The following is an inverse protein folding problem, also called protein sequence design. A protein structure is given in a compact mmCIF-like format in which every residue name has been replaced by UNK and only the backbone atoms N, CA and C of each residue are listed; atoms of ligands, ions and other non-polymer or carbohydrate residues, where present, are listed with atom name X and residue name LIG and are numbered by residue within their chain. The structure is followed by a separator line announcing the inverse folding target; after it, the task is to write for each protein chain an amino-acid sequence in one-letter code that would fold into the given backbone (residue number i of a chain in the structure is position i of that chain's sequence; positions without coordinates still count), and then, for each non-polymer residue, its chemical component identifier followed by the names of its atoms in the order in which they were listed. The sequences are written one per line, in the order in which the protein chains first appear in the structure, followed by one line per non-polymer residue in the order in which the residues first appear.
data_IF_978674130640
#
_entry.id   IF_978674130640
#
_cell.length_a   1.000
_cell.length_b   1.000
_cell.length_c   1.000
_cell.angle_alpha   90.00
_cell.angle_beta   90.00
_cell.angle_gamma   90.00
#
_symmetry.space_group_name_H-M   'P 1'
#
loop_
_entity.id
_entity.type
_entity.pdbx_description
1 polymer ?
#
# COMPACT_ATOMS: atom_id res chain seq x y z
N UNK A 1 28.25 8.59 11.33
CA UNK A 1 29.13 7.22 10.44
C UNK A 1 28.21 5.71 10.33
N UNK A 2 27.56 5.48 12.14
CA UNK A 2 26.92 4.51 12.16
C UNK A 2 25.41 4.10 12.09
N UNK A 3 24.87 5.19 12.19
CA UNK A 3 23.50 5.32 11.52
C UNK A 3 23.67 4.67 9.97
N UNK A 4 24.18 5.63 9.21
CA UNK A 4 24.09 5.22 7.78
C UNK A 4 24.76 4.03 7.30
N UNK A 5 25.80 3.56 8.21
CA UNK A 5 25.79 2.14 7.82
C UNK A 5 24.95 1.18 8.17
N UNK A 6 24.42 0.94 9.66
CA UNK A 6 22.97 0.53 9.80
C UNK A 6 21.83 0.76 8.48
N UNK A 7 21.63 1.76 8.74
CA UNK A 7 20.48 2.13 7.55
C UNK A 7 20.89 1.25 6.02
N UNK A 8 22.13 1.47 5.91
CA UNK A 8 22.97 0.65 4.70
C UNK A 8 22.77 -0.76 4.58
N UNK A 9 22.84 -1.49 5.64
CA UNK A 9 22.91 -2.54 5.57
C UNK A 9 21.38 -2.87 6.13
N UNK A 10 20.75 -2.43 6.54
CA UNK A 10 18.60 -3.19 6.39
C UNK A 10 18.38 -2.95 4.99
N UNK A 11 18.95 -1.75 4.21
CA UNK A 11 18.38 -1.23 3.21
C UNK A 11 19.11 -2.50 1.89
N UNK A 12 19.86 -3.01 2.17
CA UNK A 12 20.46 -4.20 1.31
C UNK A 12 20.19 -5.55 2.15
N UNK A 13 19.50 -5.95 2.88
CA UNK A 13 19.17 -7.05 3.76
C UNK A 13 17.55 -6.83 3.03
N UNK A 14 17.03 -5.63 3.13
CA UNK A 14 15.19 -6.05 2.03
C UNK A 14 15.16 -6.22 1.18
N UNK A 15 16.14 -5.04 0.27
CA UNK A 15 16.47 -5.63 -1.22
C UNK A 15 16.71 -7.29 -1.15
N UNK A 16 17.79 -8.27 -0.60
CA UNK A 16 17.89 -9.57 -0.75
C UNK A 16 16.93 -10.22 -0.48
N UNK A 17 15.74 -9.76 0.62
CA UNK A 17 14.66 -10.50 0.77
C UNK A 17 14.14 -10.34 0.08
N UNK A 18 13.47 -9.54 -0.91
CA UNK A 18 12.65 -9.34 -1.62
C UNK A 18 13.31 -10.22 -2.89
N UNK A 19 14.45 -9.71 -2.81
CA UNK A 19 14.89 -10.82 -4.04
C UNK A 19 14.56 -12.29 -4.11
N UNK A 20 14.91 -12.49 -3.17
CA UNK A 20 14.84 -14.48 -2.60
C UNK A 20 13.26 -14.44 -2.80
N UNK A 21 12.54 -13.36 -2.23
CA UNK A 21 11.08 -13.79 -2.10
C UNK A 21 10.97 -14.14 -3.32
N UNK A 22 10.93 -13.35 -4.79
CA UNK A 22 10.65 -12.66 -5.65
C UNK A 22 11.49 -13.66 -7.00
N UNK A 23 12.04 -14.90 -6.76
CA UNK A 23 13.06 -15.76 -6.81
C UNK A 23 13.88 -14.75 -7.92
N UNK A 24 14.44 -14.17 -7.75
CA UNK A 24 15.70 -12.68 -8.36
C UNK A 24 14.97 -12.83 -9.49
N UNK A 25 13.42 -12.20 -10.16
CA UNK A 25 12.95 -12.42 -11.39
C UNK A 25 12.59 -13.43 -12.07
N UNK A 26 13.03 -14.95 -11.72
CA UNK A 26 12.48 -15.51 -12.32
C UNK A 26 11.14 -16.45 -11.15
N UNK A 27 10.29 -15.63 -11.58
CA UNK A 27 8.94 -15.91 -11.15
C UNK A 27 8.10 -16.33 -11.91
N UNK A 28 7.38 -17.90 -11.73
CA UNK A 28 6.49 -18.36 -12.25
C UNK A 28 5.27 -17.21 -12.31
N UNK A 29 4.57 -17.48 -13.71
CA UNK A 29 3.45 -16.66 -14.12
C UNK A 29 2.20 -17.18 -14.33
N UNK A 30 2.16 -18.70 -14.25
CA UNK A 30 1.27 -19.90 -14.56
C UNK A 30 0.30 -20.45 -13.66
N UNK A 31 0.14 -19.69 -12.37
CA UNK A 31 -0.88 -19.59 -11.55
C UNK A 31 -1.39 -18.19 -10.86
N UNK A 32 -2.57 -18.43 -10.69
CA UNK A 32 -3.46 -17.44 -9.97
C UNK A 32 -3.49 -16.11 -11.00
N UNK A 33 -3.29 -14.77 -10.37
CA UNK A 33 -3.46 -13.69 -10.50
C UNK A 33 -2.40 -13.34 -11.11
N UNK A 34 -1.05 -13.88 -11.13
CA UNK A 34 0.24 -13.88 -12.09
C UNK A 34 -0.68 -14.37 -13.22
N UNK A 35 -1.26 -15.29 -13.26
CA UNK A 35 -2.37 -15.80 -15.06
C UNK A 35 -2.85 -15.25 -15.50
N UNK A 36 -3.68 -15.29 -14.54
CA UNK A 36 -5.41 -14.21 -15.02
C UNK A 36 -5.11 -12.84 -15.35
N UNK A 37 -4.31 -12.11 -14.12
CA UNK A 37 -4.53 -11.04 -14.39
C UNK A 37 -3.44 -9.90 -14.38
N UNK A 38 -1.89 -10.02 -13.60
CA UNK A 38 -0.71 -8.62 -13.55
C UNK A 38 0.29 -9.43 -14.87
N UNK A 39 0.65 -10.32 -14.93
CA UNK A 39 1.54 -10.83 -15.70
C UNK A 39 0.96 -10.83 -17.18
N UNK A 40 -0.10 -11.22 -17.78
CA UNK A 40 -1.15 -10.43 -18.67
C UNK A 40 -0.57 -8.94 -19.42
N UNK A 41 -1.32 -7.93 -18.51
CA UNK A 41 -1.70 -6.50 -17.93
C UNK A 41 -0.01 -5.86 -18.26
N UNK A 42 0.99 -6.64 -17.96
CA UNK A 42 2.26 -5.94 -17.99
C UNK A 42 2.99 -6.32 -19.17
N UNK A 43 2.54 -7.49 -20.19
CA UNK A 43 2.96 -8.08 -21.16
C UNK A 43 2.02 -7.36 -22.21
N UNK A 44 1.18 -6.60 -21.63
CA UNK A 44 0.75 -5.31 -22.96
C UNK A 44 1.25 -4.17 -22.87
N UNK A 45 1.20 -3.96 -21.51
CA UNK A 45 2.22 -2.62 -21.20
C UNK A 45 4.18 -2.91 -22.51
N UNK A 46 4.42 -4.16 -22.08
CA UNK A 46 5.86 -4.14 -23.26
C UNK A 46 5.20 -4.10 -24.02
N UNK A 47 4.51 -4.51 -24.89
CA UNK A 47 4.08 -4.48 -26.25
C UNK A 47 3.93 -3.32 -26.84
N UNK A 48 3.73 -2.43 -26.08
CA UNK A 48 3.05 -0.93 -26.12
C UNK A 48 4.27 0.09 -26.03
N UNK A 49 5.34 -0.11 -24.83
CA UNK A 49 6.24 0.53 -24.75
C UNK A 49 7.20 -0.22 -26.03
N UNK A 50 7.81 -1.26 -26.32
CA UNK A 50 8.42 -2.24 -27.19
C UNK A 50 7.76 -0.90 -28.67
N UNK A 51 6.68 -1.14 -29.17
CA UNK A 51 6.42 -0.44 -30.56
C UNK A 51 5.92 1.42 -30.50
N UNK A 52 6.34 1.37 -29.20
CA UNK A 52 6.14 2.91 -28.99
C UNK A 52 4.96 3.44 -29.60
N UNK A 53 3.60 2.38 -28.85
CA UNK A 53 2.32 3.09 -29.21
C UNK A 53 1.57 3.27 -27.56
N UNK A 54 0.54 4.23 -27.92
CA UNK A 54 0.08 4.46 -26.70
C UNK A 54 -0.83 3.03 -26.09
N UNK A 55 -0.68 2.66 -24.76
CA UNK A 55 -1.30 1.81 -24.14
C UNK A 55 -3.14 1.59 -24.24
N UNK A 56 -3.83 1.81 -25.65
CA UNK A 56 -4.97 2.12 -25.47
C UNK A 56 -5.96 1.02 -25.40
N UNK A 57 -6.04 0.09 -26.18
CA UNK A 57 -6.79 -0.87 -26.79
C UNK A 57 -6.25 -2.13 -26.74
N UNK A 58 -6.79 -3.26 -25.85
CA UNK A 58 -6.10 -5.13 -25.53
C UNK A 58 -6.92 -5.91 -26.56
N UNK A 59 -5.47 -6.51 -27.22
CA UNK A 59 -6.73 -7.07 -28.33
C UNK A 59 -6.71 -8.47 -27.69
N UNK A 60 -6.43 -8.96 -26.47
CA UNK A 60 -7.09 -9.70 -26.17
C UNK A 60 -7.59 -9.29 -24.18
N UNK A 61 -9.08 -9.20 -24.26
CA UNK A 61 -9.56 -8.75 -23.13
C UNK A 61 -9.61 -9.84 -21.80
N UNK A 62 -9.14 -10.42 -21.90
CA UNK A 62 -9.50 -11.39 -20.59
C UNK A 62 -8.48 -11.08 -19.35
N UNK A 63 -7.44 -10.58 -19.85
CA UNK A 63 -6.81 -9.79 -18.22
C UNK A 63 -7.47 -8.53 -18.00
N UNK A 64 -9.10 -8.06 -18.58
CA UNK A 64 -9.82 -6.77 -18.49
C UNK A 64 -10.86 -7.56 -18.12
N UNK A 65 -10.93 -8.65 -17.62
CA UNK A 65 -12.01 -9.29 -16.84
C UNK A 65 -13.23 -9.33 -18.40
N UNK A 66 -12.79 -9.27 -19.55
CA UNK A 66 -13.97 -9.35 -20.87
C UNK A 66 -14.84 -8.61 -20.51
N UNK A 67 -14.25 -7.35 -20.10
CA UNK A 67 -15.50 -6.28 -20.06
C UNK A 67 -15.77 -4.99 -20.95
N UNK A 68 -14.41 -4.93 -21.29
CA UNK A 68 -13.98 -4.17 -22.24
C UNK A 68 -12.39 -4.09 -23.13
N UNK A 69 -11.91 -3.71 -23.80
CA UNK A 69 -10.31 -3.62 -24.11
C UNK A 69 -9.89 -2.50 -24.00
N UNK A 70 -10.36 -1.04 -23.12
CA UNK A 70 -10.32 -0.28 -23.49
C UNK A 70 -9.31 -0.35 -21.78
N UNK A 71 -7.96 -0.23 -21.77
CA UNK A 71 -6.49 -0.98 -21.25
C UNK A 71 -6.70 0.07 -19.86
N UNK A 72 -7.15 1.67 -19.94
CA UNK A 72 -6.95 2.63 -18.70
C UNK A 72 -8.00 2.35 -18.35
N UNK A 73 -9.50 1.56 -19.35
CA UNK A 73 -10.82 1.52 -18.03
C UNK A 73 -10.69 1.07 -17.08
N UNK A 74 -9.73 0.62 -16.54
CA UNK A 74 -9.20 -0.33 -15.04
C UNK A 74 -8.59 0.12 -14.01
N UNK A 75 -9.02 0.68 -12.92
CA UNK A 75 -8.14 1.64 -12.05
C UNK A 75 -7.00 1.00 -11.98
N UNK A 76 -7.24 -0.06 -11.58
CA UNK A 76 -5.61 -0.49 -10.72
C UNK A 76 -4.72 -0.89 -11.78
N UNK A 77 -4.40 -0.20 -12.66
CA UNK A 77 -3.41 -0.53 -13.81
C UNK A 77 -2.22 0.20 -13.43
N UNK A 78 -0.64 -0.42 -14.01
CA UNK A 78 0.63 0.50 -13.50
C UNK A 78 0.61 1.18 -14.93
N UNK A 79 0.75 2.44 -14.87
CA UNK A 79 0.55 3.53 -15.82
C UNK A 79 1.92 4.10 -15.51
N UNK A 80 2.89 4.26 -14.27
CA UNK A 80 4.08 4.60 -13.55
C UNK A 80 5.20 4.99 -15.14
N UNK A 81 6.20 6.08 -14.24
CA UNK A 81 6.99 6.00 -15.37
C UNK A 81 7.89 5.18 -15.64
N UNK A 82 8.11 4.28 -14.36
CA UNK A 82 8.95 3.23 -15.00
C UNK A 82 8.89 1.85 -15.55
N UNK A 83 7.47 2.14 -16.21
CA UNK A 83 6.79 0.68 -17.46
C UNK A 83 7.73 0.51 -18.26
N UNK A 84 8.51 2.08 -18.84
CA UNK A 84 9.18 2.36 -20.14
C UNK A 84 10.32 1.22 -19.97
N UNK A 85 10.80 1.20 -18.89
CA UNK A 85 11.99 0.13 -18.64
C UNK A 85 11.25 -1.18 -19.29
N UNK A 86 10.55 -2.05 -19.39
CA UNK A 86 10.02 -2.83 -20.28
C UNK A 86 10.42 -3.18 -21.26
N UNK A 87 10.67 -2.15 -22.32
CA UNK A 87 11.34 -2.21 -23.18
C UNK A 87 12.71 -3.09 -23.58
N UNK A 88 13.70 -3.04 -22.18
CA UNK A 88 14.56 -3.88 -22.34
C UNK A 88 14.73 -4.72 -21.27
N UNK A 89 14.02 -5.15 -20.81
CA UNK A 89 13.78 -6.69 -19.83
C UNK A 89 12.63 -7.30 -19.62
N UNK A 90 12.42 -8.50 -19.24
CA UNK A 90 11.37 -9.28 -18.92
C UNK A 90 10.06 -8.79 -18.17
N UNK A 91 9.16 -8.94 -18.39
CA UNK A 91 8.17 -8.97 -17.53
C UNK A 91 8.38 -9.65 -16.01
N UNK A 92 8.90 -10.40 -15.57
CA UNK A 92 9.24 -10.93 -14.59
C UNK A 92 10.63 -9.95 -14.11
N UNK A 93 11.50 -10.28 -14.55
CA UNK A 93 12.64 -8.97 -14.45
C UNK A 93 11.50 -7.20 -13.91
N UNK A 94 11.18 -6.88 -14.72
CA UNK A 94 10.20 -5.83 -14.73
C UNK A 94 9.61 -5.94 -12.99
N UNK A 95 8.65 -7.04 -12.67
CA UNK A 95 8.27 -6.95 -11.31
C UNK A 95 8.77 -7.16 -10.44
N UNK A 96 10.03 -7.40 -10.10
CA UNK A 96 11.03 -7.29 -9.57
C UNK A 96 11.85 -6.21 -9.02
N UNK A 97 12.39 -5.17 -10.24
CA UNK A 97 12.74 -4.15 -10.34
C UNK A 97 11.51 -3.23 -9.83
N UNK A 98 10.18 -3.47 -9.83
CA UNK A 98 9.09 -2.47 -9.66
C UNK A 98 9.06 -2.53 -7.74
N UNK A 99 8.99 -3.78 -7.91
CA UNK A 99 8.75 -4.04 -6.01
C UNK A 99 10.30 -3.55 -5.39
N UNK A 100 11.42 -3.51 -5.88
CA UNK A 100 12.43 -3.01 -5.40
C UNK A 100 12.30 -1.61 -5.76
N UNK A 101 11.69 -0.92 -6.62
CA UNK A 101 11.80 0.69 -6.55
C UNK A 101 10.82 1.18 -5.07
N UNK A 102 9.91 0.83 -5.26
CA UNK A 102 8.84 0.97 -4.47
C UNK A 102 8.90 1.00 -2.78
N UNK A 103 9.72 -0.36 -2.59
CA UNK A 103 10.71 -0.68 -1.10
C UNK A 103 11.70 0.26 -1.00
N UNK A 104 11.93 0.62 -1.91
CA UNK A 104 13.35 1.52 -1.65
C UNK A 104 12.63 2.53 -1.38
N UNK A 105 11.49 3.22 -2.14
CA UNK A 105 10.73 4.48 -1.43
C UNK A 105 10.14 4.44 -0.53
N UNK A 106 9.78 3.40 -0.13
CA UNK A 106 9.30 2.78 1.10
C UNK A 106 9.90 3.14 2.41
N UNK A 107 11.42 2.41 2.43
CA UNK A 107 12.32 2.78 3.22
C UNK A 107 13.02 4.11 3.65
N UNK A 108 13.13 5.32 2.36
CA UNK A 108 13.08 6.02 2.14
C UNK A 108 11.91 7.33 3.28
N UNK A 109 10.64 6.94 2.84
CA UNK A 109 9.45 7.11 4.37
C UNK A 109 9.81 6.46 5.01
N UNK A 110 10.46 5.49 5.70
CA UNK A 110 10.17 4.81 7.06
C UNK A 110 11.47 5.82 7.41
N UNK A 111 12.88 6.10 7.15
CA UNK A 111 13.77 7.23 7.60
C UNK A 111 12.89 8.33 7.50
N UNK A 112 12.03 8.96 7.17
CA UNK A 112 11.27 10.19 7.42
C UNK A 112 10.57 10.42 8.57
N UNK A 113 10.16 8.76 8.76
CA UNK A 113 9.37 8.74 10.11
C UNK A 113 10.25 8.60 11.14
N UNK A 114 11.34 8.06 11.00
CA UNK A 114 12.51 7.56 12.33
C UNK A 114 12.53 9.14 12.28
N UNK A 115 12.68 10.04 11.27
CA UNK A 115 13.06 11.69 12.00
C UNK A 115 12.27 12.17 12.78
N UNK A 116 10.85 12.12 12.36
CA UNK A 116 9.48 12.91 12.56
C UNK A 116 9.45 12.23 14.29
N UNK A 117 9.42 11.37 14.40
CA UNK A 117 9.32 10.84 15.50
C UNK A 117 10.31 10.45 16.77
N UNK A 118 11.94 10.92 15.98
CA UNK A 118 13.43 10.94 17.39
C UNK A 118 13.06 8.97 17.31
N UNK A 119 12.93 8.33 16.53
CA UNK A 119 13.12 7.25 16.96
C UNK A 119 15.45 6.51 16.98
N UNK A 120 15.09 5.99 17.98
CA UNK A 120 16.58 5.14 17.92
C UNK A 120 16.50 3.92 16.66
N UNK A 121 18.09 3.55 16.74
CA UNK A 121 18.15 2.45 15.38
C UNK A 121 17.32 1.28 15.80
N UNK A 122 17.40 0.95 17.34
CA UNK A 122 16.76 -0.28 17.66
C UNK A 122 14.85 0.06 17.18
N UNK A 123 14.55 0.94 17.36
CA UNK A 123 12.99 1.03 17.38
C UNK A 123 12.74 1.48 15.82
N UNK A 124 13.54 1.80 15.22
CA UNK A 124 13.64 1.54 13.83
C UNK A 124 13.33 0.63 13.02
N UNK A 125 14.94 -0.31 13.64
CA UNK A 125 14.82 -1.80 13.06
C UNK A 125 13.33 -3.02 13.44
N UNK A 126 12.45 -2.56 14.95
CA UNK A 126 11.30 -2.69 14.34
C UNK A 126 10.20 -3.22 13.53
N UNK A 127 10.29 -1.47 13.35
CA UNK A 127 9.41 -1.17 12.64
C UNK A 127 9.82 -1.65 11.18
N UNK A 128 10.58 -1.40 10.74
CA UNK A 128 11.23 -1.78 9.39
C UNK A 128 11.36 -3.24 8.92
N UNK A 129 11.49 -4.10 10.09
CA UNK A 129 10.97 -5.57 9.75
C UNK A 129 9.45 -5.76 9.32
N UNK A 130 8.64 -5.31 10.76
CA UNK A 130 7.19 -5.79 10.96
C UNK A 130 6.06 -4.66 8.84
N UNK A 131 7.27 -3.70 9.01
CA UNK A 131 6.26 -2.93 7.78
C UNK A 131 6.90 -3.46 7.01
N UNK A 132 7.70 -3.96 6.44
CA UNK A 132 8.17 -4.58 5.04
C UNK A 132 8.05 -6.24 4.74
N UNK A 133 7.94 -6.92 5.67
CA UNK A 133 8.21 -8.58 5.74
C UNK A 133 6.23 -9.08 6.54
N UNK A 134 5.43 -7.98 6.76
CA UNK A 134 4.22 -8.57 7.33
C UNK A 134 3.58 -9.60 6.58
N UNK A 135 2.59 -10.50 6.73
CA UNK A 135 2.02 -11.64 5.82
C UNK A 135 0.66 -11.02 4.44
N UNK A 136 0.64 -9.52 5.14
CA UNK A 136 -0.34 -9.03 4.06
C UNK A 136 0.58 -8.69 2.56
N UNK A 137 1.61 -8.05 2.52
CA UNK A 137 2.48 -8.12 1.73
C UNK A 137 3.13 -9.09 1.03
N UNK A 138 3.51 -10.21 1.96
CA UNK A 138 4.04 -10.92 1.56
C UNK A 138 3.07 -12.35 0.36
N UNK A 139 2.50 -12.19 1.06
CA UNK A 139 0.97 -13.09 0.62
C UNK A 139 0.09 -12.62 -0.52
N UNK A 140 -0.07 -11.36 -0.70
CA UNK A 140 -0.42 -10.59 -1.76
C UNK A 140 0.22 -10.64 -3.17
N UNK A 141 2.15 -10.37 -2.63
CA UNK A 141 2.53 -10.56 -3.80
C UNK A 141 2.64 -11.98 -4.33
N UNK A 142 2.87 -13.05 -3.43
CA UNK A 142 2.79 -14.43 -4.05
C UNK A 142 2.09 -14.55 -5.03
N UNK A 143 0.59 -14.48 -4.49
CA UNK A 143 -0.36 -14.71 -5.64
C UNK A 143 -0.17 -13.57 -7.01
N UNK A 144 0.52 -12.84 -6.63
CA UNK A 144 0.40 -12.31 -8.74
C UNK A 144 0.00 -10.65 -8.59
N UNK A 145 -0.70 -10.06 -6.84
CA UNK A 145 -1.08 -8.99 -6.85
C UNK A 145 0.05 -7.89 -7.01
N UNK A 146 0.92 -7.80 -7.39
CA UNK A 146 2.12 -6.88 -7.92
C UNK A 146 1.87 -5.00 -7.36
N UNK A 147 0.37 -4.47 -7.46
CA UNK A 147 -0.17 -3.65 -7.69
C UNK A 147 0.16 -3.00 -5.71
N UNK A 148 0.25 -4.24 -5.35
CA UNK A 148 -0.09 -4.21 -3.39
C UNK A 148 1.46 -3.49 -3.08
N UNK A 149 2.22 -3.94 -3.86
CA UNK A 149 3.66 -3.12 -3.72
C UNK A 149 3.18 -1.60 -2.97
N UNK A 150 2.07 -1.11 -3.87
CA UNK A 150 1.96 0.36 -3.70
C UNK A 150 1.77 0.85 -1.74
N UNK A 151 1.53 -0.29 -0.56
CA UNK A 151 1.49 -0.10 0.55
C UNK A 151 2.67 -0.18 0.48
N UNK A 152 4.29 -0.21 0.43
CA UNK A 152 5.39 0.51 0.90
C UNK A 152 5.12 1.96 1.09
N UNK A 153 4.66 2.52 0.28
CA UNK A 153 4.34 4.38 0.29
C UNK A 153 3.63 4.60 1.51
N UNK A 154 2.61 3.65 2.56
CA UNK A 154 2.09 4.32 3.33
C UNK A 154 3.05 4.86 4.49
N UNK A 155 4.16 4.60 4.51
CA UNK A 155 5.73 5.07 5.38
C UNK A 155 5.36 6.47 5.15
N UNK A 156 5.61 7.20 3.92
CA UNK A 156 4.63 8.51 3.24
C UNK A 156 3.57 9.33 3.99
N UNK A 157 2.17 8.33 3.59
CA UNK A 157 1.24 8.61 4.12
C UNK A 157 1.33 9.06 5.89
N UNK A 158 2.26 8.10 6.61
CA UNK A 158 2.07 8.42 7.96
C UNK A 158 2.72 9.56 8.03
N UNK A 159 3.77 10.05 7.54
CA UNK A 159 4.32 11.01 8.14
C UNK A 159 3.96 12.17 7.38
N UNK A 160 2.89 12.53 6.15
CA UNK A 160 1.92 13.19 6.23
C UNK A 160 1.08 14.10 7.05
N UNK A 161 0.28 12.89 7.11
CA UNK A 161 -0.62 12.62 8.37
C UNK A 161 -0.13 13.27 9.85
N UNK A 162 1.06 12.72 10.43
CA UNK A 162 1.86 13.64 11.32
C UNK A 162 1.66 14.88 11.64
N UNK A 163 2.33 15.27 10.21
CA UNK A 163 2.57 16.89 9.68
C UNK A 163 1.24 17.81 10.14
N UNK A 164 0.22 17.41 9.48
CA UNK A 164 -1.02 18.28 9.35
C UNK A 164 -1.74 17.81 11.19
N UNK A 165 -1.27 16.93 11.62
CA UNK A 165 -1.66 16.94 13.08
C UNK A 165 -0.51 17.86 13.93
N UNK A 166 0.16 18.24 13.64
CA UNK A 166 1.06 19.36 13.95
C UNK A 166 0.64 20.64 13.62
N UNK A 167 -0.13 20.73 12.77
CA UNK A 167 -1.11 21.95 12.18
C UNK A 167 -0.37 22.60 10.74
N UNK A 168 0.41 21.78 10.29
CA UNK A 168 1.50 22.35 8.91
C UNK A 168 -0.19 21.66 7.76
N UNK A 169 -0.20 22.55 7.70
CA UNK A 169 -1.49 22.59 6.32
C UNK A 169 -1.31 23.78 4.98
N UNK A 170 -0.27 24.29 4.73
CA UNK A 170 0.10 24.95 3.96
C UNK A 170 0.17 24.61 2.87
N UNK A 171 -0.20 24.79 1.23
CA UNK A 171 0.39 24.24 -0.02
C UNK A 171 1.11 23.34 -0.36
N UNK A 172 2.38 23.86 0.36
CA UNK A 172 3.25 22.40 0.21
C UNK A 172 3.20 21.21 0.39
N UNK A 173 2.28 21.37 1.97
CA UNK A 173 2.25 19.82 1.94
C UNK A 173 0.76 19.16 1.21
N UNK A 174 -0.09 20.09 1.48
CA UNK A 174 -1.17 19.82 0.23
C UNK A 174 -0.54 19.59 -1.07
N UNK A 175 0.55 19.80 -1.56
CA UNK A 175 0.95 19.51 -3.15
C UNK A 175 1.51 18.07 -2.82
N UNK A 176 2.29 18.57 -1.97
CA UNK A 176 3.44 17.02 -1.57
C UNK A 176 2.44 15.51 -1.10
N UNK A 177 1.30 15.84 -0.27
CA UNK A 177 0.03 14.66 -0.24
C UNK A 177 -0.51 14.07 -1.40
N UNK A 178 -1.21 14.99 -2.30
CA UNK A 178 -1.65 15.12 -3.37
C UNK A 178 -0.89 14.18 -4.15
N UNK A 179 0.72 14.44 -4.41
CA UNK A 179 1.07 14.35 -5.44
C UNK A 179 1.39 12.85 -5.09
N UNK A 180 2.19 12.61 -3.96
CA UNK A 180 1.96 11.59 -3.08
C UNK A 180 0.94 10.57 -3.52
N UNK A 181 -0.45 10.83 -3.20
CA UNK A 181 -1.69 9.68 -3.62
C UNK A 181 -1.78 9.71 -4.97
N UNK A 182 -1.64 10.72 -5.75
CA UNK A 182 -1.67 10.69 -7.28
C UNK A 182 -0.61 9.68 -7.65
N UNK A 183 0.46 9.50 -7.48
CA UNK A 183 2.12 8.59 -7.62
C UNK A 183 1.74 6.98 -7.14
N UNK A 184 1.01 7.42 -5.86
CA UNK A 184 0.48 5.57 -5.20
C UNK A 184 -0.61 5.02 -6.64
N UNK A 185 -1.64 5.87 -6.89
CA UNK A 185 -2.42 5.82 -8.23
C UNK A 185 -2.01 5.12 -9.20
N UNK A 186 -0.81 5.87 -9.55
CA UNK A 186 -0.16 5.77 -11.27
C UNK A 186 0.70 4.43 -11.14
N UNK A 187 1.01 3.96 -9.47
CA UNK A 187 1.29 2.33 -9.76
C UNK A 187 0.11 1.07 -10.18
N UNK A 188 -0.98 1.35 -9.74
CA UNK A 188 -1.96 0.68 -9.87
C UNK A 188 -2.51 0.27 -8.68
N UNK A 189 -1.85 1.24 -7.76
CA UNK A 189 -2.43 0.91 -6.30
C UNK A 189 -3.39 1.65 -5.89
N UNK A 190 -5.00 1.40 -6.47
CA UNK A 190 -6.37 1.91 -6.67
C UNK A 190 -6.55 1.47 -5.10
N UNK A 191 -6.69 0.47 -4.65
CA UNK A 191 -7.51 0.36 -3.12
C UNK A 191 -6.50 1.09 -2.47
N UNK A 192 -5.03 1.09 -1.96
CA UNK A 192 -4.08 1.95 -1.41
C UNK A 192 -4.40 3.57 -1.50
N UNK A 193 -5.04 3.95 -2.42
CA UNK A 193 -5.24 5.33 -2.53
C UNK A 193 -6.30 5.85 -2.02
N UNK A 194 -7.94 4.75 -2.41
CA UNK A 194 -8.94 4.52 -1.80
C UNK A 194 -8.98 4.87 -0.23
N UNK A 195 -8.53 3.64 0.27
CA UNK A 195 -8.49 3.99 1.68
C UNK A 195 -7.54 5.20 2.41
N UNK A 196 -6.29 5.69 1.78
CA UNK A 196 -5.87 6.88 1.92
C UNK A 196 -6.46 7.82 2.35
N UNK A 197 -7.67 8.14 0.85
CA UNK A 197 -8.59 9.07 1.16
C UNK A 197 -9.64 8.83 2.08
N UNK A 198 -10.22 7.85 2.36
CA UNK A 198 -10.89 7.74 3.48
C UNK A 198 -10.43 8.00 5.08
N UNK A 199 -9.31 7.36 5.18
CA UNK A 199 -8.26 8.08 6.32
C UNK A 199 -8.17 9.03 6.58
N UNK A 200 -7.67 10.19 5.40
CA UNK A 200 -7.71 11.08 5.43
C UNK A 200 -8.94 11.90 5.73
N UNK A 201 -10.13 11.85 4.91
CA UNK A 201 -11.68 12.19 5.23
C UNK A 201 -11.94 12.19 6.83
N UNK A 202 -11.24 10.96 7.95
CA UNK A 202 -11.75 10.76 8.56
C UNK A 202 -11.05 11.46 9.55
N UNK A 203 -9.68 11.88 9.36
CA UNK A 203 -8.65 12.68 9.97
C UNK A 203 -9.58 14.60 10.28
N UNK A 204 -10.37 14.37 9.13
CA UNK A 204 -10.56 16.00 8.76
C UNK A 204 -11.50 16.07 10.23
N UNK A 205 -11.98 15.42 11.24
CA UNK A 205 -13.05 15.59 11.84
C UNK A 205 -11.73 16.21 13.27
N UNK A 206 -10.76 16.14 13.19
CA UNK A 206 -9.12 16.64 13.93
C UNK A 206 -9.70 17.80 14.48
N UNK A 207 -10.19 18.66 13.70
CA UNK A 207 -10.29 20.06 14.23
C UNK A 207 -10.85 21.04 12.81
N UNK A 208 -10.87 22.46 12.83
CA UNK A 208 -11.54 22.94 11.94
C UNK A 208 -10.55 23.54 11.28
N UNK A 209 -9.40 23.55 11.33
CA UNK A 209 -7.67 23.91 10.74
C UNK A 209 -7.74 22.95 10.03
N UNK A 210 -7.96 21.50 10.41
CA UNK A 210 -7.53 20.16 9.68
C UNK A 210 -8.56 19.50 8.78
N UNK A 211 -9.79 19.98 8.85
CA UNK A 211 -10.83 19.85 8.42
C UNK A 211 -10.73 20.33 6.52
N UNK A 212 -10.50 21.59 6.44
CA UNK A 212 -10.61 22.50 5.39
C UNK A 212 -8.97 22.07 4.63
N UNK A 213 -7.64 21.50 5.28
CA UNK A 213 -7.04 21.25 4.89
C UNK A 213 -6.86 19.54 4.30
N UNK A 214 -7.72 19.56 5.01
CA UNK A 214 -8.11 17.96 4.20
C UNK A 214 -9.42 18.10 3.36
N UNK A 215 -9.85 18.54 3.41
CA UNK A 215 -10.91 19.00 1.98
C UNK A 215 -10.51 19.45 1.14
N UNK A 216 -9.40 20.65 1.34
CA UNK A 216 -8.61 20.45 -0.37
C UNK A 216 -7.87 19.87 -0.73
N UNK A 217 -7.50 18.74 0.28
CA UNK A 217 -6.44 17.80 -0.09
C UNK A 217 -7.05 16.72 -1.17
N UNK A 218 -8.59 16.11 -0.52
CA UNK A 218 -9.25 15.68 -0.98
C UNK A 218 -9.93 15.96 -2.68
N UNK A 219 -10.41 17.15 -2.66
CA UNK A 219 -10.27 17.94 -3.82
C UNK A 219 -9.53 17.94 -4.84
N UNK A 220 -8.47 17.98 -4.84
CA UNK A 220 -6.86 18.38 -5.33
C UNK A 220 -6.54 16.80 -5.80
N UNK A 221 -6.86 16.35 -4.89
CA UNK A 221 -6.12 14.48 -4.91
C UNK A 221 -7.09 14.28 -6.13
N UNK A 222 -8.57 14.60 -5.94
CA UNK A 222 -9.29 13.69 -7.17
C UNK A 222 -9.27 14.23 -8.68
N UNK A 223 -9.19 15.55 -8.80
CA UNK A 223 -8.61 16.63 -10.11
C UNK A 223 -7.27 16.08 -10.55
N UNK A 224 -6.49 16.16 -9.42
CA UNK A 224 -4.70 15.66 -10.03
C UNK A 224 -4.86 14.42 -10.68
N UNK A 225 -5.87 13.20 -10.17
CA UNK A 225 -5.89 12.03 -10.31
C UNK A 225 -7.01 11.41 -11.68
N UNK A 226 -7.44 12.74 -12.13
CA UNK A 226 -8.67 13.09 -13.02
C UNK A 226 -8.60 11.71 -14.31
N UNK A 227 -7.05 12.03 -15.04
CA UNK A 227 -6.83 11.05 -15.98
C UNK A 227 -6.35 9.79 -15.54
N UNK A 228 -6.46 9.25 -14.42
CA UNK A 228 -7.16 7.85 -13.93
C UNK A 228 -8.59 7.35 -13.38
N UNK A 229 -8.72 8.78 -12.77
CA UNK A 229 -10.63 7.93 -12.66
C UNK A 229 -11.23 8.13 -13.67
N UNK A 230 -11.12 9.33 -14.64
CA UNK A 230 -12.63 9.45 -15.49
C UNK A 230 -12.46 8.32 -16.84
N UNK A 231 -11.96 7.75 -17.24
CA UNK A 231 -11.31 6.74 -17.95
C UNK A 231 -12.61 5.28 -17.13
N UNK A 232 -12.12 4.70 -16.10
CA UNK A 232 -13.02 3.58 -15.38
C UNK A 232 -14.62 4.46 -15.28
N UNK A 233 -14.88 5.65 -15.18
CA UNK A 233 -16.35 5.72 -15.33
C UNK A 233 -17.18 6.27 -16.54
N UNK A 234 -16.58 5.29 -17.63
CA UNK A 234 -17.09 4.62 -19.09
C UNK A 234 -17.89 3.69 -18.29
N UNK A 235 -17.00 2.78 -17.73
CA UNK A 235 -18.13 1.43 -17.57
C UNK A 235 -18.21 1.10 -15.97
N UNK A 236 -18.24 1.93 -15.41
CA UNK A 236 -18.86 2.34 -13.37
C UNK A 236 -19.88 1.32 -13.91
N UNK A 237 -20.71 1.16 -14.82
CA UNK A 237 -22.27 0.30 -14.66
C UNK A 237 -22.02 -1.40 -14.82
N UNK A 238 -21.08 -1.22 -15.64
CA UNK A 238 -20.55 -2.49 -16.28
C UNK A 238 -19.25 -3.63 -15.34
N UNK A 239 -18.95 -2.74 -14.31
CA UNK A 239 -18.07 -3.77 -13.21
C UNK A 239 -19.13 -4.13 -12.38
N UNK A 240 -18.36 -5.39 -12.15
CA UNK A 240 -19.26 -6.13 -10.75
C UNK A 240 -18.79 -5.46 -9.61
N UNK A 241 -19.66 -4.79 -8.86
CA UNK A 241 -19.78 -4.23 -7.51
C UNK A 241 -19.88 -5.43 -6.15
N UNK A 242 -19.98 -7.04 -6.45
CA UNK A 242 -20.47 -7.30 -5.38
C UNK A 242 -19.72 -7.24 -4.19
N UNK A 243 -20.01 -7.49 -2.93
CA UNK A 243 -19.40 -7.51 -1.69
C UNK A 243 -18.91 -8.95 -1.75
N UNK A 244 -17.41 -9.19 -1.72
CA UNK A 244 -16.77 -10.49 -1.86
C UNK A 244 -16.74 -11.23 0.21
N UNK A 245 -16.63 -10.42 0.82
CA UNK A 245 -16.51 -10.40 2.34
C UNK A 245 -15.24 -9.67 3.07
N UNK A 246 -14.25 -10.27 4.35
CA UNK A 246 -14.14 -9.55 4.99
C UNK A 246 -13.60 -10.32 6.56
N UNK A 247 -12.90 -9.39 7.46
CA UNK A 247 -12.97 -10.95 8.72
C UNK A 247 -14.34 -10.73 9.60
N UNK A 248 -14.49 -12.51 9.22
CA UNK A 248 -16.31 -12.60 9.66
C UNK A 248 -16.54 -12.66 11.43
N UNK A 249 -15.28 -12.85 11.84
CA UNK A 249 -15.22 -13.14 13.29
C UNK A 249 -14.17 -12.64 14.06
N UNK A 250 -13.52 -12.26 15.28
CA UNK A 250 -12.26 -11.35 15.77
C UNK A 250 -11.42 -12.36 16.03
N UNK A 251 -11.91 -13.92 16.25
CA UNK A 251 -10.99 -15.15 15.64
C UNK A 251 -10.25 -15.32 15.16
N UNK A 252 -10.67 -14.69 13.58
CA UNK A 252 -10.11 -14.71 12.10
C UNK A 252 -9.09 -13.81 11.85
N UNK A 253 -9.63 -12.68 12.48
CA UNK A 253 -8.77 -11.54 12.68
C UNK A 253 -7.05 -11.73 13.76
N UNK A 254 -7.67 -12.37 14.47
CA UNK A 254 -6.22 -12.85 16.00
C UNK A 254 -5.32 -13.86 14.98
N UNK A 255 -6.21 -14.90 14.41
CA UNK A 255 -5.14 -16.23 13.56
C UNK A 255 -4.56 -15.11 12.49
N UNK A 256 -5.12 -14.27 11.91
CA UNK A 256 -4.25 -12.93 11.18
C UNK A 256 -3.17 -12.76 11.11
N UNK A 257 -2.99 -12.64 12.13
CA UNK A 257 -1.59 -11.86 12.87
C UNK A 257 -0.61 -13.04 13.14
N UNK A 258 -1.40 -13.93 13.85
CA UNK A 258 -0.24 -15.19 14.15
C UNK A 258 -0.77 -16.72 14.13
N UNK A 259 -0.78 -16.92 12.92
CA UNK A 259 -1.16 -18.39 12.59
C UNK A 259 -0.51 -18.14 10.78
N UNK A 260 0.25 -18.93 10.69
CA UNK A 260 0.75 -18.97 9.03
C UNK A 260 -0.34 -19.96 8.89
N UNK A 261 -0.69 -19.71 7.60
CA UNK A 261 -1.53 -20.81 6.98
C UNK A 261 -0.76 -20.97 5.23
N UNK A 262 -0.35 -21.82 5.42
CA UNK A 262 0.00 -22.49 3.93
C UNK A 262 -0.51 -21.98 2.64
N UNK A 263 0.20 -21.73 1.71
CA UNK A 263 -0.70 -21.64 0.32
C UNK A 263 -1.11 -22.58 -0.13
N UNK A 264 -1.25 -24.01 -0.09
CA UNK A 264 -1.61 -25.20 -0.21
C UNK A 264 -3.48 -24.94 1.01
N UNK A 265 -3.52 -24.55 1.94
CA UNK A 265 -4.51 -24.05 2.50
C UNK A 265 -5.18 -23.30 2.35
N UNK A 266 -4.78 -22.50 1.59
CA UNK A 266 -5.06 -20.62 1.37
C UNK A 266 -6.62 -21.00 1.02
N UNK A 267 -6.89 -22.00 -0.12
CA UNK A 267 -8.38 -22.32 -0.73
C UNK A 267 -8.72 -22.50 -0.21
N UNK A 268 -8.87 -23.44 1.35
CA UNK A 268 -10.11 -24.67 1.94
C UNK A 268 -10.91 -23.78 2.86
N UNK A 269 -12.19 -23.62 2.99
CA UNK A 269 -12.78 -22.76 3.34
C UNK A 269 -13.22 -23.26 5.08
N UNK A 270 -12.70 -24.65 5.21
CA UNK A 270 -12.68 -25.04 6.38
C UNK A 270 -11.63 -24.45 7.49
N UNK A 271 -10.30 -24.45 7.10
CA UNK A 271 -9.32 -23.54 7.07
C UNK A 271 -9.66 -22.20 7.32
N UNK A 272 -9.94 -21.45 6.39
CA UNK A 272 -9.63 -20.29 6.08
C UNK A 272 -10.58 -19.60 6.64
N UNK A 273 -11.92 -20.04 6.78
CA UNK A 273 -13.32 -19.35 7.18
C UNK A 273 -13.90 -18.40 6.23
N UNK A 274 -13.71 -18.30 5.28
CA UNK A 274 -14.15 -17.89 4.16
C UNK A 274 -13.84 -18.40 2.39
N UNK A 275 -14.85 -18.25 1.94
CA UNK A 275 -14.21 -18.59 0.41
C UNK A 275 -13.47 -17.50 -0.06
N UNK A 276 -13.32 -16.75 0.29
CA UNK A 276 -11.99 -16.05 -0.18
C UNK A 276 -10.92 -16.45 0.29
N UNK A 277 -9.22 -16.55 -0.59
CA UNK A 277 -8.09 -16.97 -0.53
C UNK A 277 -7.38 -16.58 0.87
N UNK A 278 -6.57 -17.58 1.72
CA UNK A 278 -6.22 -16.78 2.60
C UNK A 278 -5.42 -15.56 2.90
N UNK A 279 -4.54 -15.39 1.70
CA UNK A 279 -4.02 -13.79 1.31
C UNK A 279 -4.87 -12.63 1.48
N UNK A 280 -6.10 -12.88 1.49
CA UNK A 280 -6.48 -11.97 1.60
C UNK A 280 -7.17 -11.12 3.10
N UNK A 281 -6.74 -12.66 3.79
CA UNK A 281 -6.82 -11.78 5.85
C UNK A 281 -5.37 -11.82 6.03
N UNK A 282 -4.27 -12.30 5.31
CA UNK A 282 -3.42 -12.49 6.35
C UNK A 282 -2.27 -10.84 6.51
N UNK A 283 -2.17 -11.31 7.50
CA UNK A 283 -1.69 -10.00 8.40
C UNK A 283 -0.38 -10.68 9.15
N UNK A 284 0.70 -11.70 8.76
CA UNK A 284 1.06 -12.36 9.93
C UNK A 284 2.54 -11.52 10.56
N UNK A 285 2.25 -11.90 11.69
CA UNK A 285 3.32 -11.04 12.87
C UNK A 285 4.33 -11.73 13.56
N UNK A 286 4.15 -12.81 14.08
CA UNK A 286 4.44 -13.75 14.30
C UNK A 286 3.88 -13.44 16.06
N UNK A 287 3.88 -13.87 17.10
CA UNK A 287 3.74 -13.98 18.92
C UNK A 287 4.39 -13.20 19.17
N UNK A 288 5.70 -12.73 19.07
CA UNK A 288 6.67 -12.06 19.60
C UNK A 288 6.84 -10.45 19.10
N UNK A 289 6.26 -10.09 17.69
CA UNK A 289 5.90 -9.02 17.12
C UNK A 289 4.89 -8.31 17.60
N UNK A 290 3.54 -9.46 17.89
CA UNK A 290 2.32 -9.24 18.60
C UNK A 290 2.35 -8.60 19.70
N UNK A 291 3.18 -9.18 20.65
CA UNK A 291 3.29 -8.91 21.92
C UNK A 291 4.01 -7.99 21.96
N UNK A 292 4.98 -7.36 21.32
CA UNK A 292 6.08 -5.72 21.33
C UNK A 292 4.98 -4.95 20.91
N UNK A 293 3.99 -5.19 19.68
CA UNK A 293 3.16 -4.25 19.68
C UNK A 293 1.97 -4.03 20.66
N UNK A 294 1.89 -4.94 21.33
CA UNK A 294 0.37 -4.89 22.39
C UNK A 294 0.95 -3.70 23.75
N UNK A 295 2.45 -4.04 24.01
CA UNK A 295 2.96 -3.61 24.86
C UNK A 295 3.48 -2.46 24.95
N UNK A 296 4.11 -1.79 23.30
CA UNK A 296 4.31 -0.82 23.34
C UNK A 296 3.59 0.00 22.83
N UNK A 297 2.61 -0.57 21.82
CA UNK A 297 1.62 0.41 21.60
C UNK A 297 1.07 0.92 22.95
N UNK A 298 0.30 -0.32 23.51
CA UNK A 298 -0.42 0.09 24.50
C UNK A 298 0.12 1.40 25.78
N UNK A 299 1.45 1.24 25.78
CA UNK A 299 2.67 2.10 26.60
C UNK A 299 2.11 3.73 25.67
N UNK A 300 2.43 3.75 24.58
CA UNK A 300 2.33 4.87 23.64
C UNK A 300 1.02 5.47 24.06
N UNK A 301 0.03 4.86 24.15
CA UNK A 301 -1.55 5.19 24.33
C UNK A 301 -1.61 5.63 25.95
N UNK A 302 -1.32 5.28 26.68
CA UNK A 302 -1.08 5.40 28.15
C UNK A 302 -0.59 6.69 28.39
N UNK A 303 0.63 7.47 27.56
CA UNK A 303 1.64 8.25 28.11
C UNK A 303 0.81 9.54 26.84
N UNK A 304 0.24 9.16 26.00
CA UNK A 304 -0.39 10.39 25.08
C UNK A 304 -1.90 10.45 25.15
N UNK A 305 -2.59 10.01 26.70
CA UNK A 305 -3.84 10.05 26.54
C UNK A 305 -4.71 11.03 26.55
N UNK A 306 -3.67 12.17 27.38
CA UNK A 306 -4.19 13.67 27.45
C UNK A 306 -3.75 14.83 25.84
N UNK A 307 -2.92 13.59 25.72
CA UNK A 307 -2.67 14.38 23.89
C UNK A 307 -3.74 14.48 22.80
N UNK A 308 -4.56 15.44 22.54
CA UNK A 308 -5.94 15.62 21.90
C UNK A 308 -5.59 15.45 20.35
N UNK A 309 -4.08 15.90 19.64
CA UNK A 309 -4.16 15.83 18.42
C UNK A 309 -3.54 14.28 18.13
N UNK A 310 -3.16 13.71 19.04
CA UNK A 310 -2.39 12.06 18.65
C UNK A 310 -3.63 11.53 18.89
N UNK A 311 -4.78 11.50 19.64
CA UNK A 311 -5.98 11.28 19.92
C UNK A 311 -6.67 10.95 18.46
N UNK A 312 -6.58 12.43 17.69
CA UNK A 312 -7.43 12.62 16.97
C UNK A 312 -6.95 11.58 15.64
N UNK A 313 -5.88 10.85 15.12
CA UNK A 313 -5.34 10.28 14.70
C UNK A 313 -6.01 8.66 14.97
N UNK A 314 -6.40 8.02 16.29
CA UNK A 314 -6.68 7.17 16.21
C UNK A 314 -8.44 6.70 15.96
N UNK A 315 -8.81 8.17 15.56
CA UNK A 315 -10.54 7.91 14.67
C UNK A 315 -10.21 7.12 13.24
N UNK A 316 -9.48 7.68 12.73
CA UNK A 316 -9.46 7.08 10.98
C UNK A 316 -8.94 5.91 11.36
N UNK A 317 -7.60 5.36 12.31
CA UNK A 317 -6.96 4.08 12.70
C UNK A 317 -8.39 2.58 12.81
N UNK A 318 -9.19 3.64 14.23
CA UNK A 318 -10.06 2.58 14.55
C UNK A 318 -11.31 2.55 13.31
N UNK A 319 -11.50 3.62 12.74
CA UNK A 319 -12.90 3.44 11.39
C UNK A 319 -12.42 2.36 10.68
N UNK A 320 -11.24 2.16 9.86
CA UNK A 320 -10.97 1.22 8.84
C UNK A 320 -10.32 0.29 9.64
N UNK A 321 -9.84 -0.35 11.27
CA UNK A 321 -10.19 -1.17 11.68
C UNK A 321 -11.35 -1.72 11.54
N UNK A 322 -12.57 -0.93 12.01
CA UNK A 322 -13.70 -1.42 11.71
C UNK A 322 -14.56 -2.11 10.69
N UNK A 323 -14.01 -1.19 9.61
CA UNK A 323 -14.13 -1.48 8.42
C UNK A 323 -13.42 -2.66 7.79
N UNK A 324 -12.73 -3.20 8.19
CA UNK A 324 -12.16 -4.21 7.56
C UNK A 324 -13.33 -5.55 8.08
N UNK A 325 -14.05 -5.43 9.38
CA UNK A 325 -15.02 -6.56 9.87
C UNK A 325 -16.20 -6.19 9.01
N UNK A 326 -16.57 -7.46 8.43
CA UNK A 326 -17.57 -8.03 7.34
C UNK A 326 -18.75 -7.60 7.73
N UNK A 327 -19.05 -7.54 8.89
CA UNK A 327 -20.89 -6.99 9.02
C UNK A 327 -20.67 -5.80 9.46
N UNK A 328 -19.50 -4.89 9.51
CA UNK A 328 -19.57 -3.34 9.42
C UNK A 328 -19.85 -3.12 8.18
N UNK A 329 -19.02 -3.46 7.16
CA UNK A 329 -18.65 -3.05 6.08
C UNK A 329 -19.92 -3.02 4.89
N UNK A 330 -20.29 -4.18 5.15
CA UNK A 330 -21.28 -4.86 4.34
C UNK A 330 -22.46 -3.82 4.49
N UNK A 331 -22.56 -3.06 5.76
CA UNK A 331 -23.80 -2.03 5.71
C UNK A 331 -23.34 -0.78 4.68
N UNK A 332 -22.24 -0.42 4.97
CA UNK A 332 -21.45 0.54 4.19
C UNK A 332 -21.44 0.59 2.42
N UNK A 333 -20.83 -0.35 2.05
CA UNK A 333 -20.93 -1.15 0.63
C UNK A 333 -22.29 -0.99 0.30
N UNK A 334 -23.90 -0.83 1.22
CA UNK A 334 -24.58 -1.13 0.21
C UNK A 334 -25.03 0.41 0.35
N UNK A 335 -24.26 1.53 0.68
CA UNK A 335 -24.42 2.91 0.08
C UNK A 335 -24.33 3.61 -0.98
N UNK A 336 -24.73 4.09 -2.00
CA UNK A 336 -24.82 4.21 -3.03
C UNK A 336 -23.20 5.09 -3.84
N UNK A 337 -22.62 5.31 -3.12
CA UNK A 337 -21.37 6.04 -3.18
C UNK A 337 -20.13 4.85 -3.83
N UNK A 338 -19.83 5.37 -5.14
CA UNK A 338 -19.04 4.42 -5.95
C UNK A 338 -17.80 4.18 -5.26
N UNK A 339 -17.11 5.38 -4.58
CA UNK A 339 -15.64 5.19 -3.84
C UNK A 339 -15.70 3.93 -3.00
N UNK A 340 -17.21 3.90 -2.10
CA UNK A 340 -17.58 2.58 -0.94
C UNK A 340 -17.49 1.16 -1.52
N UNK A 341 -18.68 1.79 -2.87
CA UNK A 341 -18.77 0.17 -3.12
C UNK A 341 -17.84 -0.40 -4.65
N UNK A 342 -16.63 0.20 -4.54
CA UNK A 342 -15.73 -0.20 -5.23
C UNK A 342 -14.54 -1.19 -4.48
N UNK A 343 -14.54 -1.33 -3.11
CA UNK A 343 -14.06 -2.10 -2.38
C UNK A 343 -14.57 -3.20 -2.06
N UNK A 344 -14.37 -4.63 -2.27
CA UNK A 344 -15.24 -5.50 -2.39
C UNK A 344 -14.41 -6.51 -1.23
N UNK A 345 -13.36 -6.67 -0.65
CA UNK A 345 -12.93 -7.20 0.23
C UNK A 345 -12.45 -6.44 0.95
N UNK A 346 -13.41 -6.21 2.22
CA UNK A 346 -13.01 -4.72 3.56
C UNK A 346 -11.80 -5.58 4.61
N UNK A 347 -11.71 -6.79 4.82
CA UNK A 347 -10.58 -7.60 5.14
C UNK A 347 -9.02 -6.33 4.85
N UNK A 348 -9.04 -6.13 3.40
CA UNK A 348 -7.65 -5.35 3.08
C UNK A 348 -7.45 -3.98 3.49
N UNK A 349 -8.67 -3.56 4.56
CA UNK A 349 -8.27 -2.12 5.07
C UNK A 349 -7.71 -2.12 6.08
N UNK A 350 -7.50 -3.05 6.92
CA UNK A 350 -6.63 -3.36 7.92
C UNK A 350 -5.01 -2.85 7.86
N UNK A 351 -4.58 -3.02 6.82
CA UNK A 351 -3.09 -3.14 6.55
C UNK A 351 -2.95 -1.32 6.73
N UNK A 352 -3.63 -0.64 6.50
CA UNK A 352 -2.85 1.05 7.01
C UNK A 352 -3.38 1.61 8.57
N UNK A 353 -4.25 0.75 9.13
CA UNK A 353 -4.45 1.19 10.28
C UNK A 353 -3.31 0.46 11.43
N UNK A 354 -2.68 -0.84 10.37
CA UNK A 354 -1.80 -1.88 10.83
C UNK A 354 -0.52 -0.58 10.80
N UNK A 355 -0.10 0.01 9.65
CA UNK A 355 0.90 0.37 9.31
C UNK A 355 0.78 1.40 10.47
N UNK A 356 -0.17 2.69 10.70
CA UNK A 356 0.57 3.39 11.64
C UNK A 356 -0.03 2.76 13.22
N UNK A 357 0.14 2.13 13.59
CA UNK A 357 -0.13 1.26 14.07
C UNK A 357 1.39 0.59 14.80
N UNK A 358 1.84 0.23 13.58
CA UNK A 358 3.92 0.11 13.87
C UNK A 358 3.83 1.19 14.45
N UNK A 359 3.85 2.74 13.76
CA UNK A 359 4.29 4.04 14.15
C UNK A 359 4.37 4.57 15.79
N UNK A 360 3.31 4.15 16.27
CA UNK A 360 2.58 4.70 17.46
C UNK A 360 3.73 3.14 18.72
N UNK A 361 3.29 2.21 18.00
CA UNK A 361 4.01 1.20 18.58
C UNK A 361 5.80 1.68 19.26
N UNK A 362 6.70 2.17 17.91
CA UNK A 362 7.59 2.35 17.73
C UNK A 362 8.21 4.01 18.46
N UNK A 363 7.44 4.59 18.59
CA UNK A 363 6.95 5.79 19.09
C UNK A 363 7.38 5.59 21.18
N UNK A 364 6.12 4.78 20.99
CA UNK A 364 5.78 3.84 22.74
C UNK A 364 6.91 3.53 23.02
N UNK A 365 7.59 2.40 22.59
CA UNK A 365 8.83 1.69 22.33
C UNK A 365 10.29 2.35 22.67
N UNK A 366 10.35 3.68 22.08
CA UNK A 366 11.43 4.79 21.81
C UNK A 366 11.58 5.37 23.26
N UNK A 367 9.88 5.81 23.63
CA UNK A 367 9.69 6.08 25.01
C UNK A 367 10.24 5.98 26.53
N UNK A 368 9.89 4.35 26.25
CA UNK A 368 9.98 3.08 27.27
C UNK A 368 11.47 3.01 27.21
N UNK A 369 12.33 3.11 26.38
CA UNK A 369 13.76 3.21 26.39
C UNK A 369 14.53 4.71 26.25
N UNK A 370 13.82 5.96 26.21
CA UNK A 370 14.54 6.88 27.24
C UNK A 370 13.86 7.33 28.53
N UNK A 371 13.56 6.44 28.82
CA UNK A 371 12.89 6.68 30.48
C UNK A 371 14.03 5.34 31.32
N UNK A 372 14.72 4.48 30.71
CA UNK A 372 15.43 3.29 30.77
C UNK A 372 16.81 3.62 30.69
N UNK A 373 17.33 4.77 30.13
CA UNK A 373 18.92 4.85 28.99
C UNK A 373 19.55 4.57 29.57
N UNK A 374 19.42 4.59 31.29
CA UNK A 374 20.85 4.30 32.09
C UNK A 374 20.59 2.80 33.06
N UNK A 375 19.64 2.04 32.25
CA UNK A 375 19.72 0.53 33.20
C UNK A 375 19.87 -0.02 31.61
N UNK A 376 21.23 -1.13 31.88
CA UNK A 376 21.59 -1.56 30.80
C UNK A 376 20.55 -2.91 30.85
N UNK A 377 20.17 -3.94 32.01
CA UNK A 377 19.30 -5.33 31.86
C UNK A 377 18.02 -4.77 31.01
N UNK A 378 16.96 -3.88 31.64
CA UNK A 378 15.94 -3.23 30.52
C UNK A 378 16.56 -3.15 28.69
N UNK A 379 17.67 -2.50 28.95
CA UNK A 379 18.23 -2.25 27.31
C UNK A 379 18.31 -3.99 26.50
N UNK A 380 19.47 -4.74 27.12
CA UNK A 380 19.54 -6.06 26.69
C UNK A 380 18.28 -6.83 26.42
N UNK A 381 17.38 -6.93 27.82
CA UNK A 381 16.12 -7.08 27.45
C UNK A 381 15.16 -7.71 26.48
N UNK A 382 15.35 -6.01 25.80
CA UNK A 382 14.62 -5.94 24.49
C UNK A 382 15.34 -5.69 23.38
N UNK A 383 16.56 -6.69 23.27
CA UNK A 383 17.16 -6.82 21.91
C UNK A 383 17.19 -8.50 21.58
N UNK A 384 16.91 -8.97 23.04
CA UNK A 384 16.37 -10.89 22.74
C UNK A 384 15.28 -10.92 21.68
N UNK A 385 14.02 -10.42 22.01
CA UNK A 385 12.64 -10.76 21.19
C UNK A 385 13.31 -10.42 19.51
N UNK A 386 14.08 -9.75 19.31
CA UNK A 386 13.98 -9.14 18.26
C UNK A 386 14.86 -10.13 16.97
N UNK A 387 15.43 -11.01 17.39
CA UNK A 387 16.19 -12.49 16.46
C UNK A 387 14.34 -13.41 16.45
N UNK A 388 13.75 -13.70 17.14
CA UNK A 388 12.63 -14.14 17.33
C UNK A 388 12.20 -14.12 16.47
N UNK A 389 11.15 -12.89 16.61
CA UNK A 389 10.23 -12.03 15.28
C UNK A 389 11.34 -12.24 13.90
N UNK A 390 12.15 -11.77 13.75
CA UNK A 390 12.79 -12.31 12.36
C UNK A 390 13.22 -14.00 11.90
N UNK A 391 12.68 -14.79 13.22
CA UNK A 391 12.67 -15.78 12.76
C UNK A 391 11.05 -16.71 12.09
N UNK A 392 10.21 -16.10 12.74
CA UNK A 392 8.54 -16.15 12.60
C UNK A 392 8.31 -15.62 11.08
N UNK A 393 8.95 -14.44 11.23
CA UNK A 393 8.85 -13.47 10.00
C UNK A 393 9.63 -13.89 9.34
N UNK A 394 10.44 -14.72 8.96
CA UNK A 394 11.35 -15.62 7.92
C UNK A 394 10.30 -17.48 7.48
N UNK A 395 10.02 -17.44 8.61
CA UNK A 395 9.12 -18.86 8.29
C UNK A 395 7.53 -18.63 7.57
N UNK A 396 7.12 -16.89 7.86
CA UNK A 396 6.05 -16.95 7.21
C UNK A 396 6.95 -16.56 5.65
N UNK A 397 7.90 -15.51 5.37
CA UNK A 397 8.30 -15.59 4.24
C UNK A 397 8.98 -16.57 3.22
N UNK A 398 9.52 -17.75 4.09
CA UNK A 398 9.85 -18.83 3.28
C UNK A 398 8.55 -19.61 2.76
N UNK A 399 7.25 -19.79 3.68
CA UNK A 399 5.92 -20.68 3.73
C UNK A 399 5.59 -19.80 2.16
N UNK A 400 5.53 -18.65 1.97
CA UNK A 400 4.84 -17.95 1.03
C UNK A 400 5.99 -17.50 -0.09
N UNK A 401 6.98 -17.41 -0.39
CA UNK A 401 7.92 -17.41 -1.42
C UNK A 401 7.13 -17.48 -2.75
N UNK A 402 7.25 -17.35 -3.72
CA UNK A 402 6.54 -17.23 -5.01
C UNK A 402 6.95 -18.86 -5.39
N UNK A 403 8.23 -19.53 -5.66
CA UNK A 403 8.00 -21.01 -5.76
C UNK A 403 7.41 -22.04 -5.30
N UNK A 404 7.18 -21.56 -4.02
CA UNK A 404 6.52 -22.52 -2.80
C UNK A 404 5.00 -22.84 -3.13
N UNK A 405 4.16 -21.07 -3.68
CA UNK A 405 3.21 -20.93 -3.95
C UNK A 405 2.80 -21.40 -5.52
N UNK A 406 3.40 -21.77 -6.03
CA UNK A 406 3.23 -21.94 -7.62
C UNK A 406 2.75 -23.49 -7.25
N UNK A 407 3.54 -24.33 -6.42
CA UNK A 407 2.90 -25.37 -5.88
C UNK A 407 2.09 -25.89 -5.33
N UNK A 408 0.96 -24.71 -4.70
CA UNK A 408 0.07 -24.89 -4.11
C UNK A 408 -1.41 -24.74 -4.88
N UNK A 409 -1.07 -23.29 -5.98
CA UNK A 409 -2.53 -23.16 -6.81
C UNK A 409 -2.21 -23.97 -8.13
N UNK A 410 -3.50 -24.09 -9.13
CA UNK A 410 -3.38 -24.94 -10.17
C UNK A 410 -2.79 -24.20 -11.14
N UNK A 411 -2.19 -25.13 -12.14
CA UNK A 411 -1.81 -24.45 -13.28
C UNK A 411 -2.79 -23.95 -14.29
N UNK A 412 -2.99 -22.75 -14.44
CA UNK A 412 -3.67 -21.63 -15.27
C UNK A 412 -3.07 -21.32 -16.38
N UNK A 413 -2.94 -22.02 -17.65
CA UNK A 413 -2.06 -21.82 -19.19
C UNK A 413 -2.12 -19.74 -18.87
N UNK A 414 -0.87 -19.15 -19.54
CA UNK A 414 -1.29 -18.11 -20.33
C UNK A 414 -0.37 -17.45 -21.35
N UNK A 415 -0.72 -17.19 -22.57
CA UNK A 415 0.00 -16.92 -23.64
C UNK A 415 -0.10 -14.92 -23.58
N UNK A 416 1.42 -15.26 -22.50
CA UNK A 416 1.69 -13.82 -23.03
C UNK A 416 2.08 -12.95 -24.51
N UNK A 417 2.09 -13.98 -25.19
CA UNK A 417 2.44 -13.52 -26.48
C UNK A 417 1.43 -12.85 -27.54
N UNK A 418 0.11 -13.27 -26.85
CA UNK A 418 -1.57 -12.68 -27.79
C UNK A 418 -1.57 -10.88 -26.42
N UNK A 419 -1.16 -10.50 -25.80
CA UNK A 419 -1.16 -9.57 -25.07
C UNK A 419 -0.64 -8.29 -25.72
N UNK A 420 -1.16 -7.90 -26.93
CA UNK A 420 -0.80 -7.04 -27.56
C UNK A 420 -1.43 -5.86 -27.75
N UNK A 421 -1.16 -4.80 -28.07
CA UNK A 421 -1.87 -3.34 -28.71
C UNK A 421 -2.28 -3.63 -30.13
N UNK A 422 -3.58 -3.28 -29.80
CA UNK A 422 -4.52 -3.01 -31.11
C UNK A 422 -5.57 -1.86 -30.99
N UNK A 423 -4.70 -0.91 -30.76
CA UNK A 423 -5.12 0.74 -30.98
C UNK A 423 -6.34 0.69 -32.49
N UNK A 424 -7.59 1.01 -32.18
CA UNK A 424 -8.09 1.54 -32.57
C UNK A 424 -9.18 2.79 -32.66
N UNK A 425 -9.56 3.80 -33.62
CA UNK A 425 -10.43 4.43 -33.38
C UNK A 425 -11.62 4.59 -32.29
N UNK A 426 -11.21 4.99 -31.02
CA UNK A 426 -12.70 5.44 -30.20
C UNK A 426 -12.69 6.75 -29.38
N UNK A 427 -13.20 7.93 -30.52
CA UNK A 427 -13.22 9.23 -30.08
C UNK A 427 -13.88 9.51 -28.63
N UNK A 428 -14.71 8.67 -28.40
CA UNK A 428 -15.47 8.74 -26.30
C UNK A 428 -14.30 7.94 -25.65
N UNK A 429 -13.28 7.56 -25.91
CA UNK A 429 -12.30 6.97 -24.67
C UNK A 429 -11.22 7.89 -24.71
N UNK A 430 -10.57 8.37 -26.24
CA UNK A 430 -9.75 9.13 -25.96
C UNK A 430 -9.93 11.03 -25.67
N UNK A 431 -11.38 11.33 -25.95
CA UNK A 431 -11.61 12.80 -25.52
C UNK A 431 -11.67 12.26 -24.27
N UNK A 432 -12.09 11.04 -23.54
CA UNK A 432 -12.13 11.20 -22.25
C UNK A 432 -10.77 11.37 -21.39
N UNK A 433 -9.81 10.76 -21.69
CA UNK A 433 -8.23 10.57 -21.85
C UNK A 433 -7.76 12.12 -21.64
N UNK A 434 -7.85 12.64 -22.90
CA UNK A 434 -7.13 13.93 -23.17
C UNK A 434 -8.06 15.03 -22.10
N UNK A 435 -9.47 14.57 -21.92
CA UNK A 435 -10.11 15.16 -20.69
C UNK A 435 -9.24 15.35 -19.04
N UNK A 436 -9.36 14.09 -18.66
CA UNK A 436 -8.71 13.76 -17.51
C UNK A 436 -7.31 14.30 -17.48
N UNK A 437 -6.60 14.10 -18.33
CA UNK A 437 -4.94 14.86 -18.77
C UNK A 437 -4.78 16.05 -18.19
N UNK A 438 -5.67 16.69 -19.44
CA UNK A 438 -6.02 18.42 -19.16
C UNK A 438 -6.10 18.95 -18.03
N UNK A 439 -7.28 18.48 -17.39
CA UNK A 439 -7.64 18.30 -15.87
C UNK A 439 -6.25 18.23 -14.42
N UNK A 440 -5.39 16.95 -14.98
CA UNK A 440 -4.45 16.73 -14.08
C UNK A 440 -3.42 17.36 -14.25
N UNK A 441 -2.97 17.83 -15.43
CA UNK A 441 -1.62 18.80 -15.80
C UNK A 441 -2.17 20.09 -15.39
N UNK A 442 -3.61 21.03 -15.38
CA UNK A 442 -4.10 22.07 -14.51
C UNK A 442 -3.77 21.99 -13.19
N UNK A 443 -4.33 21.27 -12.28
CA UNK A 443 -4.24 21.05 -11.22
C UNK A 443 -2.45 20.61 -10.61
N UNK A 444 -2.01 20.05 -11.19
CA UNK A 444 -0.40 19.81 -11.00
C UNK A 444 0.34 21.26 -11.03
N UNK A 445 0.20 21.95 -12.21
CA UNK A 445 0.59 23.20 -12.40
C UNK A 445 0.32 24.27 -11.24
N UNK A 446 -1.03 23.96 -11.16
CA UNK A 446 -1.39 24.78 -9.89
C UNK A 446 -0.61 24.57 -8.54
N UNK A 447 -0.81 23.22 -8.09
CA UNK A 447 -0.48 23.19 -7.06
C UNK A 447 1.12 23.28 -6.56
N UNK A 448 1.74 22.96 -7.89
CA UNK A 448 3.14 23.30 -8.21
C UNK A 448 3.59 25.12 -7.46
N UNK A 449 3.11 25.98 -8.58
CA UNK A 449 3.06 27.66 -8.42
C UNK A 449 2.33 27.99 -7.17
N UNK A 450 1.77 27.74 -6.67
CA UNK A 450 1.16 27.60 -5.14
C UNK A 450 2.08 27.28 -3.53
N UNK A 451 2.59 25.94 -3.50
CA UNK A 451 3.11 25.67 -3.37
C UNK A 451 4.72 25.92 -3.29
N UNK A 452 5.42 26.41 -4.54
CA UNK A 452 6.72 27.72 -5.09
C UNK A 452 6.33 29.14 -4.33
N UNK A 453 5.11 29.49 -4.53
CA UNK A 453 4.85 31.18 -4.24
C UNK A 453 4.95 30.91 -2.33
N UNK A 454 4.94 30.16 -1.80
CA UNK A 454 4.52 29.97 -0.32
C UNK A 454 6.10 30.02 0.26
N UNK A 455 6.87 29.68 -0.61
CA UNK A 455 8.53 29.11 -0.45
C UNK A 455 9.21 30.98 -0.22
N UNK A 456 8.71 31.56 -1.17
CA UNK A 456 9.47 33.27 -0.98
C UNK A 456 8.69 34.27 -0.01
N UNK A 457 8.00 33.69 1.03
CA UNK A 457 7.27 34.05 1.99
C UNK A 457 7.43 34.13 3.60
N UNK A 458 8.69 32.81 3.69
CA UNK A 458 8.64 32.91 5.05
C UNK A 458 10.11 32.73 5.40
N UNK A 459 10.13 33.38 6.20
CA UNK A 459 11.42 33.55 6.88
C UNK A 459 11.66 32.57 7.60
N UNK A 460 12.85 31.46 7.34
CA UNK A 460 13.21 30.56 8.12
C UNK A 460 13.55 31.27 9.72
N UNK A 461 12.74 31.26 10.51
CA UNK A 461 12.94 30.77 11.71
C UNK A 461 13.46 29.30 12.30
N UNK A 462 14.98 29.45 12.39
CA UNK A 462 15.65 28.12 12.93
C UNK A 462 14.57 27.80 14.20
N UNK A 463 14.51 26.70 14.84
CA UNK A 463 14.73 25.95 15.86
C UNK A 463 15.33 26.86 16.46
#
# INVERSE_FOLDING_TARGET
MLSWVWFGALFLIGLLLWGYFLNFGAIPVDFHDWAEVNAPRIAFLKDSVTKAEMPLHMQDSSALRGITDRYMALPDMILSPQIIILKWISVQDFVLIHVWLLYALGFFGLIALKKELNLSLLSFSWIFLLFNFNGHLTAHLSVGHVTWAGTFLFSWVIVRALEIQRGVADYRWLAKTAFLLFFMFLQGAFHQFVWCLIFFGFLAFGGKKSFFAVLKLLVFTVLLSAVRILPPALHLADFDSDFLGGFSRPGQLVRAFFKIISPMDSLDPTVTGSTLGWWEFDLFIGITAGLFLLLAGGFCLYQLRKNRSFLMLLLPITALTLFSLKPIYGLIHQLPIPLLNGERVCSRFLILPFSFWLAIAGLGYQKWINLRRDQLIPLIGSLLPLPLALAELWSHLATWKVTESVKAFPYTFTDLSRKVVANHPDPVYTNVLLIGLAISLAMASFLTIMAIREQGQLPMKPL
#
